data_IF_976702820573
#
_entry.id   IF_976702820573
#
_cell.length_a   1.000
_cell.length_b   1.000
_cell.length_c   1.000
_cell.angle_alpha   90.00
_cell.angle_beta   90.00
_cell.angle_gamma   90.00
#
_symmetry.space_group_name_H-M   'P 1'
#
loop_
_entity.id
_entity.type
_entity.pdbx_description
1 polymer ?
#
# COMPACT_ATOMS: atom_id res chain seq x y z
N UNK A 1 67.23 17.98 94.66
CA UNK A 1 66.59 16.81 94.06
C UNK A 1 64.78 16.73 94.24
N UNK A 2 64.60 17.66 94.57
CA UNK A 2 62.65 17.90 94.01
C UNK A 2 62.82 18.63 92.84
N UNK A 3 63.21 19.25 92.06
CA UNK A 3 62.82 20.01 91.01
C UNK A 3 62.57 18.92 89.84
N UNK A 4 63.54 17.59 89.50
CA UNK A 4 63.86 16.43 88.67
C UNK A 4 62.49 15.88 88.62
N UNK A 5 61.61 15.50 89.76
CA UNK A 5 60.46 14.80 89.88
C UNK A 5 59.39 15.34 89.91
N UNK A 6 59.16 16.97 89.53
CA UNK A 6 58.28 17.43 89.23
C UNK A 6 57.50 17.46 87.76
N UNK A 7 59.11 17.76 86.98
CA UNK A 7 59.31 17.78 85.04
C UNK A 7 59.02 16.19 84.82
N UNK A 8 59.36 15.12 85.32
CA UNK A 8 58.96 13.91 84.77
C UNK A 8 57.53 13.60 85.16
N UNK A 9 56.77 14.08 86.57
CA UNK A 9 55.41 13.94 86.46
C UNK A 9 54.68 14.43 85.38
N UNK A 10 54.98 16.09 85.25
CA UNK A 10 54.39 16.98 83.99
C UNK A 10 54.57 16.33 82.67
N UNK A 11 55.81 15.84 82.38
CA UNK A 11 55.98 14.90 81.17
C UNK A 11 54.67 13.71 80.90
N UNK A 12 54.57 12.81 82.31
CA UNK A 12 53.93 11.70 81.90
C UNK A 12 52.65 12.19 82.05
N UNK A 13 52.17 13.12 82.63
CA UNK A 13 50.77 13.64 82.40
C UNK A 13 50.47 14.28 80.73
N UNK A 14 51.30 15.08 80.37
CA UNK A 14 51.55 15.39 78.80
C UNK A 14 51.12 14.22 77.69
N UNK A 15 51.99 12.96 78.20
CA UNK A 15 52.07 11.73 77.49
C UNK A 15 50.89 11.63 77.41
N UNK A 16 49.93 10.90 78.58
CA UNK A 16 49.27 10.08 79.24
C UNK A 16 47.72 11.34 78.35
N UNK A 17 48.10 12.29 78.35
CA UNK A 17 46.93 13.34 77.16
C UNK A 17 46.76 13.11 76.20
N UNK A 18 48.39 13.24 75.65
CA UNK A 18 48.48 12.68 74.05
C UNK A 18 47.88 11.56 73.35
N UNK A 19 48.00 10.96 74.21
CA UNK A 19 47.55 9.02 74.14
C UNK A 19 46.05 9.12 73.79
N UNK A 20 45.33 9.89 74.82
CA UNK A 20 43.92 10.10 75.22
C UNK A 20 43.06 10.49 73.64
N UNK A 21 43.97 11.46 73.22
CA UNK A 21 43.69 12.23 72.03
C UNK A 21 43.46 11.58 70.96
N UNK A 22 44.67 10.85 70.88
CA UNK A 22 45.07 10.02 69.68
C UNK A 22 43.71 9.20 69.37
N UNK A 23 43.84 8.12 70.95
CA UNK A 23 42.92 7.09 70.62
C UNK A 23 41.18 7.79 70.33
N UNK A 24 40.72 9.13 71.01
CA UNK A 24 39.54 9.76 70.28
C UNK A 24 39.30 9.78 68.71
N UNK A 25 40.48 10.59 68.50
CA UNK A 25 40.31 10.72 67.25
C UNK A 25 40.39 9.28 66.21
N UNK A 26 41.12 8.14 66.83
CA UNK A 26 40.51 6.71 65.70
C UNK A 26 39.54 6.39 66.05
N UNK A 27 38.97 6.26 67.39
CA UNK A 27 37.62 5.96 67.26
C UNK A 27 36.36 6.30 66.97
N UNK A 28 36.69 7.94 66.48
CA UNK A 28 35.49 8.71 65.65
C UNK A 28 36.15 8.33 64.60
N UNK A 29 36.85 8.25 63.71
CA UNK A 29 37.15 8.27 62.34
C UNK A 29 36.76 6.46 61.97
N UNK A 30 37.42 5.76 62.99
CA UNK A 30 36.05 4.06 62.83
C UNK A 30 34.75 4.27 62.83
N UNK A 31 34.24 5.08 63.61
CA UNK A 31 32.80 4.85 63.78
C UNK A 31 32.60 5.61 62.12
N UNK A 32 32.85 6.51 62.01
CA UNK A 32 32.99 7.56 60.66
C UNK A 32 32.85 6.27 59.28
N UNK A 33 34.04 5.56 59.29
CA UNK A 33 34.34 4.63 58.45
C UNK A 33 33.54 3.52 58.58
N UNK A 34 32.75 3.07 59.30
CA UNK A 34 31.61 1.86 59.85
C UNK A 34 30.35 2.11 59.50
N UNK A 35 29.86 3.79 59.46
CA UNK A 35 28.57 4.73 58.65
C UNK A 35 28.75 4.39 57.82
N UNK A 36 29.62 5.00 57.13
CA UNK A 36 30.05 5.22 55.61
C UNK A 36 29.94 3.66 54.52
N UNK A 37 30.72 2.83 55.06
CA UNK A 37 30.61 1.35 54.97
C UNK A 37 28.69 0.66 55.36
N UNK A 38 28.58 1.25 56.19
CA UNK A 38 26.83 0.54 55.94
C UNK A 38 26.41 1.62 55.26
N UNK A 39 26.39 2.59 54.54
CA UNK A 39 25.37 3.42 54.03
C UNK A 39 25.54 2.45 52.50
N UNK A 40 26.73 2.24 51.98
CA UNK A 40 27.72 2.00 50.92
C UNK A 40 26.75 0.77 50.48
N UNK A 41 26.43 -0.76 51.34
CA UNK A 41 26.14 -1.71 51.81
C UNK A 41 24.36 -1.54 51.68
N UNK A 42 23.68 -1.05 51.60
CA UNK A 42 22.26 -0.45 51.11
C UNK A 42 22.08 -0.18 50.22
N UNK A 43 23.14 0.23 49.02
CA UNK A 43 23.12 0.99 47.81
C UNK A 43 22.96 -0.50 47.21
N UNK A 44 21.78 -1.03 47.05
CA UNK A 44 21.96 -2.43 45.76
C UNK A 44 21.55 -1.67 44.33
N UNK A 45 22.82 -2.18 43.81
CA UNK A 45 23.04 -2.05 42.31
C UNK A 45 22.15 -2.97 41.36
N UNK A 46 21.67 -3.89 42.33
CA UNK A 46 21.00 -5.22 41.63
C UNK A 46 19.73 -5.09 40.93
N UNK A 47 18.72 -4.26 41.54
CA UNK A 47 17.74 -4.26 41.07
C UNK A 47 17.65 -2.56 40.16
N UNK A 48 18.29 -1.76 39.70
CA UNK A 48 18.16 -0.58 38.75
C UNK A 48 18.73 -1.63 37.58
N UNK A 49 19.69 -2.39 37.65
CA UNK A 49 20.40 -3.00 36.40
C UNK A 49 19.40 -3.97 35.88
N UNK A 50 18.33 -4.99 36.67
CA UNK A 50 17.33 -6.01 35.66
C UNK A 50 16.24 -4.82 35.47
N UNK A 51 15.94 -3.51 35.84
CA UNK A 51 14.65 -3.06 35.44
C UNK A 51 15.27 -2.52 33.95
N UNK A 52 16.38 -1.78 33.99
CA UNK A 52 16.90 -0.65 32.83
C UNK A 52 17.29 -1.83 31.56
N UNK A 53 17.89 -3.50 32.09
CA UNK A 53 17.88 -4.50 30.84
C UNK A 53 16.34 -5.21 30.62
N UNK A 54 15.39 -4.81 31.25
CA UNK A 54 14.10 -4.98 30.82
C UNK A 54 13.56 -4.17 30.19
N UNK A 55 13.58 -2.72 30.24
CA UNK A 55 13.00 -1.25 29.51
C UNK A 55 13.88 -2.01 28.14
N UNK A 56 15.07 -2.07 28.26
CA UNK A 56 16.54 -1.88 26.45
C UNK A 56 15.32 -3.21 26.23
N UNK A 57 14.93 -4.01 26.62
CA UNK A 57 14.64 -5.34 26.15
C UNK A 57 13.25 -4.96 25.34
N UNK A 58 12.17 -4.51 26.28
CA UNK A 58 10.86 -3.92 26.02
C UNK A 58 10.82 -2.69 24.68
N UNK A 59 11.93 -1.69 24.68
CA UNK A 59 12.52 -0.87 23.55
C UNK A 59 12.57 -1.59 22.03
N UNK A 60 13.86 -2.85 22.34
CA UNK A 60 14.54 -3.21 21.07
C UNK A 60 13.03 -4.16 20.49
N UNK A 61 11.94 -4.61 21.16
CA UNK A 61 10.65 -5.58 20.58
C UNK A 61 10.00 -4.35 20.21
N UNK A 62 9.60 -3.19 20.59
CA UNK A 62 8.89 -2.10 20.18
C UNK A 62 9.41 -1.58 18.98
N UNK A 63 10.70 -1.25 18.90
CA UNK A 63 11.84 -0.78 17.66
C UNK A 63 11.50 -2.24 16.25
N UNK A 64 11.94 -3.47 16.66
CA UNK A 64 11.23 -4.26 15.92
C UNK A 64 9.78 -4.82 15.27
N UNK A 65 9.14 -4.54 15.88
CA UNK A 65 7.14 -4.16 15.67
C UNK A 65 7.28 -3.27 14.94
N UNK A 66 7.85 -1.84 15.36
CA UNK A 66 7.69 -0.70 14.19
C UNK A 66 8.49 -0.88 13.11
N UNK A 67 9.49 -1.57 12.66
CA UNK A 67 10.42 -1.77 11.63
C UNK A 67 9.46 -2.38 10.59
N UNK A 68 8.49 -3.98 11.42
CA UNK A 68 7.99 -4.98 10.80
C UNK A 68 6.46 -4.34 10.24
N UNK A 69 5.95 -3.16 11.04
CA UNK A 69 4.60 -2.45 10.60
C UNK A 69 5.07 -1.57 9.66
N UNK A 70 5.95 -0.74 9.72
CA UNK A 70 6.87 -0.28 8.47
C UNK A 70 6.55 -0.89 6.93
N UNK A 71 7.48 -1.65 7.20
CA UNK A 71 7.81 -2.95 6.04
C UNK A 71 6.23 -3.00 5.47
N UNK A 72 5.54 -3.37 6.60
CA UNK A 72 3.98 -3.95 5.87
C UNK A 72 3.25 -2.90 5.61
N UNK A 73 3.63 -1.60 5.77
CA UNK A 73 2.60 -0.13 5.38
C UNK A 73 3.20 0.13 3.98
N UNK A 74 4.71 0.04 3.40
CA UNK A 74 4.94 0.01 2.43
C UNK A 74 4.97 -1.02 1.44
N UNK A 75 4.39 -2.09 1.82
CA UNK A 75 4.28 -3.10 0.97
C UNK A 75 2.41 -3.14 0.63
N UNK A 76 1.41 -2.72 1.86
CA UNK A 76 0.78 -2.31 1.61
C UNK A 76 0.07 -1.16 0.42
N UNK A 77 1.13 -0.04 0.97
CA UNK A 77 0.75 0.90 -0.35
C UNK A 77 1.43 0.93 -1.34
N UNK A 78 2.02 -0.17 -1.81
CA UNK A 78 2.48 -0.68 -2.90
C UNK A 78 0.93 -1.40 -3.72
N UNK A 79 0.31 -2.09 -3.19
CA UNK A 79 -0.35 -2.34 -3.32
C UNK A 79 -1.94 -1.50 -3.86
N UNK A 80 -2.06 -0.81 -2.56
CA UNK A 80 -2.85 -0.09 -3.51
C UNK A 80 -2.86 1.11 -4.49
N UNK A 81 -1.79 1.26 -4.83
CA UNK A 81 -1.19 2.15 -6.01
C UNK A 81 -1.69 0.98 -7.32
N UNK A 82 -0.67 0.21 -7.22
CA UNK A 82 -1.04 -1.27 -8.29
C UNK A 82 -2.55 -1.15 -8.60
N UNK A 83 -3.50 -1.27 -7.49
CA UNK A 83 -5.19 -1.27 -7.36
C UNK A 83 -5.31 -0.31 -7.99
N UNK A 84 -5.03 1.46 -7.30
CA UNK A 84 -5.75 2.30 -8.24
C UNK A 84 -5.53 2.58 -9.44
N UNK A 85 -4.67 1.97 -10.16
CA UNK A 85 -4.06 1.92 -11.50
C UNK A 85 -4.42 0.89 -11.94
N UNK A 86 -4.66 -0.08 -12.11
CA UNK A 86 -5.58 -1.24 -12.30
C UNK A 86 -6.99 -0.84 -12.51
N UNK A 87 -7.84 -0.07 -11.59
CA UNK A 87 -9.04 0.47 -11.81
C UNK A 87 -9.38 1.44 -12.53
N UNK A 88 -8.16 2.34 -12.91
CA UNK A 88 -8.34 3.66 -13.92
C UNK A 88 -7.98 3.15 -15.47
N UNK A 89 -7.33 1.97 -15.58
CA UNK A 89 -7.45 1.10 -16.70
C UNK A 89 -8.75 0.45 -16.88
N UNK A 90 -9.12 -0.22 -16.14
CA UNK A 90 -10.23 -1.12 -16.25
C UNK A 90 -11.94 0.51 -16.16
N UNK A 91 -11.38 1.13 -15.79
CA UNK A 91 -12.69 2.39 -16.09
C UNK A 91 -12.71 3.01 -17.73
N UNK A 92 -11.10 3.22 -17.99
CA UNK A 92 -11.05 3.76 -19.47
C UNK A 92 -11.88 2.81 -20.51
N UNK A 93 -11.14 1.37 -20.12
CA UNK A 93 -11.57 0.25 -21.36
C UNK A 93 -13.27 -0.03 -21.24
N UNK A 94 -13.74 0.41 -20.07
CA UNK A 94 -15.59 0.06 -20.19
C UNK A 94 -15.73 1.67 -20.38
N UNK A 95 -15.31 2.70 -20.32
CA UNK A 95 -15.56 4.04 -21.03
C UNK A 95 -15.57 3.62 -22.61
N UNK A 96 -14.52 2.96 -23.36
CA UNK A 96 -14.37 2.52 -24.63
C UNK A 96 -15.66 1.84 -25.09
N UNK A 97 -15.55 0.59 -24.22
CA UNK A 97 -16.60 -0.52 -24.83
C UNK A 97 -18.13 0.59 -24.96
N UNK A 98 -18.59 1.39 -23.89
CA UNK A 98 -19.99 2.00 -23.98
C UNK A 98 -19.77 2.67 -25.54
N UNK A 99 -18.83 3.72 -25.59
CA UNK A 99 -18.67 4.12 -26.84
C UNK A 99 -19.17 3.51 -28.21
N UNK A 100 -17.98 2.43 -27.95
CA UNK A 100 -18.40 1.23 -29.04
C UNK A 100 -19.61 0.93 -29.33
N UNK A 101 -20.59 0.16 -28.23
CA UNK A 101 -21.76 -0.27 -28.34
C UNK A 101 -23.14 0.91 -28.58
N UNK A 102 -22.29 2.01 -28.27
CA UNK A 102 -23.19 3.33 -28.70
C UNK A 102 -23.40 3.34 -30.20
N UNK A 103 -22.07 3.17 -30.47
CA UNK A 103 -21.92 3.67 -32.20
C UNK A 103 -22.38 2.33 -32.75
N UNK A 104 -22.48 0.72 -32.28
CA UNK A 104 -23.20 0.00 -33.01
C UNK A 104 -24.70 -0.03 -33.23
N UNK A 105 -24.89 0.63 -31.88
CA UNK A 105 -26.08 1.06 -31.83
C UNK A 105 -27.03 1.46 -32.95
N UNK A 106 -26.04 2.90 -32.79
CA UNK A 106 -26.56 4.18 -33.98
C UNK A 106 -26.41 3.07 -35.51
N UNK A 107 -25.46 2.50 -35.57
CA UNK A 107 -25.16 1.39 -37.03
C UNK A 107 -26.07 0.72 -37.49
N UNK A 108 -26.57 0.27 -36.18
CA UNK A 108 -28.13 -0.73 -36.03
C UNK A 108 -29.34 0.31 -37.03
N UNK A 109 -29.55 0.75 -36.20
CA UNK A 109 -30.31 2.13 -35.99
C UNK A 109 -30.68 2.19 -37.73
N UNK A 110 -29.54 3.01 -38.15
CA UNK A 110 -29.16 3.64 -39.82
C UNK A 110 -29.12 2.25 -40.31
N UNK A 111 -29.08 1.16 -40.50
CA UNK A 111 -28.78 -0.07 -41.49
C UNK A 111 -30.22 0.23 -41.16
N UNK A 112 -31.46 -0.09 -39.97
CA UNK A 112 -32.74 -0.28 -40.55
C UNK A 112 -33.61 0.50 -40.82
N UNK A 113 -32.90 2.18 -41.16
CA UNK A 113 -33.58 3.17 -41.44
C UNK A 113 -33.48 3.12 -43.07
N UNK A 114 -32.16 2.58 -43.63
CA UNK A 114 -31.82 2.33 -45.03
C UNK A 114 -32.76 1.01 -45.28
N UNK A 115 -32.49 0.24 -44.54
CA UNK A 115 -33.45 -1.03 -45.01
C UNK A 115 -35.05 -0.76 -45.40
N UNK A 116 -35.77 0.10 -44.20
CA UNK A 116 -36.79 0.42 -44.73
C UNK A 116 -36.71 1.82 -46.17
N UNK A 117 -36.22 2.38 -46.68
CA UNK A 117 -36.01 3.50 -47.47
C UNK A 117 -35.93 2.18 -48.64
N UNK A 118 -34.78 1.22 -48.95
CA UNK A 118 -34.75 0.52 -49.84
C UNK A 118 -36.01 -0.14 -50.12
N UNK A 119 -36.66 -0.80 -49.14
CA UNK A 119 -38.20 -1.51 -49.32
C UNK A 119 -38.98 -0.63 -50.07
N UNK A 120 -38.70 0.62 -50.09
CA UNK A 120 -39.30 1.45 -51.16
C UNK A 120 -39.15 1.98 -52.43
N UNK A 121 -37.83 1.69 -52.70
CA UNK A 121 -37.00 2.45 -54.00
C UNK A 121 -37.04 0.91 -54.90
N UNK A 122 -36.95 1.40 -56.00
CA UNK A 122 -36.61 1.02 -57.57
C UNK A 122 -34.99 0.41 -57.51
N UNK A 123 -35.02 -1.18 -57.72
CA UNK A 123 -33.66 -1.63 -58.03
C UNK A 123 -32.21 -0.47 -58.82
N UNK A 124 -33.27 -0.58 -59.63
CA UNK A 124 -31.95 0.73 -59.97
C UNK A 124 -31.39 2.09 -59.32
N UNK A 125 -32.42 2.27 -58.91
CA UNK A 125 -31.99 3.42 -57.56
C UNK A 125 -31.15 3.03 -56.91
N UNK A 126 -31.21 1.79 -55.65
CA UNK A 126 -30.28 0.80 -54.85
C UNK A 126 -28.59 0.76 -55.38
N UNK A 127 -28.55 0.66 -56.42
CA UNK A 127 -27.51 -0.35 -57.07
C UNK A 127 -26.59 0.48 -56.69
N UNK A 128 -26.49 1.90 -57.35
CA UNK A 128 -25.36 3.09 -57.22
C UNK A 128 -24.82 3.24 -55.76
N UNK A 129 -25.95 3.10 -54.85
CA UNK A 129 -26.15 3.42 -53.14
C UNK A 129 -24.99 2.05 -52.53
N UNK A 130 -25.34 0.46 -53.22
CA UNK A 130 -24.77 -0.14 -53.00
C UNK A 130 -23.56 -0.44 -53.05
N UNK A 131 -23.08 -0.01 -54.02
CA UNK A 131 -22.18 -0.04 -54.56
C UNK A 131 -20.94 0.90 -53.78
N UNK A 132 -21.23 1.90 -52.84
CA UNK A 132 -20.43 2.59 -52.50
C UNK A 132 -20.38 2.23 -50.82
N UNK A 133 -21.27 1.25 -50.47
CA UNK A 133 -20.79 0.86 -48.95
C UNK A 133 -20.56 -0.17 -48.86
N UNK A 134 -19.78 -0.19 -47.69
CA UNK A 134 -18.77 -1.93 -47.18
C UNK A 134 -19.97 -3.05 -47.03
N UNK A 135 -19.38 -3.87 -47.05
CA UNK A 135 -19.73 -5.42 -47.02
C UNK A 135 -20.92 -5.51 -46.10
N UNK A 136 -20.50 -5.47 -44.48
CA UNK A 136 -20.56 -5.12 -43.74
C UNK A 136 -22.00 -4.70 -43.49
N UNK A 137 -21.42 -3.32 -43.63
CA UNK A 137 -23.19 -2.42 -43.76
C UNK A 137 -24.30 -2.56 -44.68
N UNK A 138 -23.97 -3.47 -45.78
CA UNK A 138 -24.83 -4.04 -46.39
C UNK A 138 -25.41 -5.40 -46.01
N UNK A 139 -24.54 -6.46 -45.54
CA UNK A 139 -25.06 -7.19 -44.68
C UNK A 139 -25.84 -7.12 -43.34
N UNK A 140 -25.69 -5.73 -42.80
CA UNK A 140 -26.30 -4.94 -41.71
C UNK A 140 -28.00 -4.82 -42.36
N UNK A 141 -27.96 -3.97 -43.70
CA UNK A 141 -29.11 -3.53 -44.01
C UNK A 141 -30.14 -4.89 -44.92
N UNK A 142 -29.33 -5.70 -45.04
CA UNK A 142 -29.91 -6.98 -45.45
C UNK A 142 -30.81 -7.54 -44.46
N UNK A 143 -29.68 -7.86 -43.63
CA UNK A 143 -30.92 -8.72 -41.72
C UNK A 143 -31.99 -7.63 -41.66
N UNK A 144 -31.80 -6.48 -41.97
CA UNK A 144 -33.38 -5.82 -41.38
C UNK A 144 -34.33 -5.24 -42.25
N UNK A 145 -33.74 -5.94 -43.52
CA UNK A 145 -34.81 -6.49 -44.73
C UNK A 145 -35.75 -7.13 -44.37
N UNK A 146 -37.20 -6.67 -45.42
CA UNK A 146 -37.92 -7.94 -45.23
C UNK A 146 -37.71 -8.68 -46.27
N UNK A 147 -38.34 -9.98 -45.85
CA UNK A 147 -38.22 -11.25 -47.18
C UNK A 147 -38.40 -10.36 -48.35
N UNK A 148 -39.42 -10.29 -48.72
CA UNK A 148 -39.93 -9.94 -49.59
C UNK A 148 -38.67 -9.00 -50.75
N UNK A 149 -38.04 -8.30 -49.95
CA UNK A 149 -37.86 -6.96 -50.55
C UNK A 149 -35.95 -7.26 -50.58
N UNK A 150 -35.57 -8.66 -49.89
CA UNK A 150 -34.46 -9.05 -49.43
C UNK A 150 -33.55 -9.32 -51.24
N UNK A 151 -34.36 -9.95 -52.01
CA UNK A 151 -34.08 -10.43 -53.47
C UNK A 151 -33.56 -9.05 -54.33
N UNK A 152 -34.37 -7.90 -54.03
CA UNK A 152 -34.06 -6.43 -54.42
C UNK A 152 -32.40 -5.91 -53.98
N UNK A 153 -32.01 -6.01 -52.64
CA UNK A 153 -31.23 -6.13 -52.61
C UNK A 153 -29.66 -6.25 -53.23
N UNK A 154 -30.06 -8.12 -53.86
CA UNK A 154 -29.05 -8.98 -53.76
C UNK A 154 -29.21 -9.12 -55.71
N UNK A 155 -30.23 -8.39 -56.34
CA UNK A 155 -30.10 -8.05 -57.99
C UNK A 155 -29.65 -6.52 -57.77
N UNK A 156 -29.44 -5.76 -56.85
CA UNK A 156 -29.02 -4.41 -57.61
C UNK A 156 -27.28 -4.59 -57.11
N UNK A 157 -26.46 -5.50 -56.82
CA UNK A 157 -25.04 -5.35 -56.62
C UNK A 157 -25.00 -7.00 -57.62
N UNK A 158 -23.41 -7.13 -58.26
CA UNK A 158 -22.90 -8.04 -58.54
C UNK A 158 -22.90 -9.00 -58.22
N UNK A 159 -22.96 -10.56 -59.16
CA UNK A 159 -23.47 -11.95 -58.40
C UNK A 159 -22.11 -11.63 -57.58
N UNK A 160 -20.80 -11.75 -57.88
CA UNK A 160 -19.46 -12.30 -56.86
C UNK A 160 -20.26 -11.99 -55.18
N UNK A 161 -20.72 -10.54 -55.43
CA UNK A 161 -21.01 -10.05 -53.93
C UNK A 161 -21.99 -10.20 -53.13
N UNK A 162 -23.01 -10.63 -53.99
CA UNK A 162 -24.68 -11.06 -53.53
C UNK A 162 -24.27 -12.87 -53.24
N UNK A 163 -22.93 -13.18 -53.82
CA UNK A 163 -22.63 -14.80 -53.40
C UNK A 163 -21.59 -14.62 -52.03
N UNK A 164 -21.04 -13.81 -52.16
CA UNK A 164 -20.32 -13.36 -50.46
C UNK A 164 -21.06 -13.30 -49.41
N UNK A 165 -21.96 -11.85 -49.72
CA UNK A 165 -22.91 -11.63 -48.66
C UNK A 165 -23.92 -12.67 -48.27
N UNK A 166 -24.56 -13.60 -49.44
CA UNK A 166 -25.47 -14.34 -48.85
C UNK A 166 -24.53 -15.62 -47.86
N UNK A 167 -23.32 -16.02 -48.08
CA UNK A 167 -22.23 -17.10 -47.48
C UNK A 167 -22.43 -16.47 -46.01
N UNK A 168 -21.40 -15.25 -45.81
CA UNK A 168 -21.86 -13.93 -44.95
C UNK A 168 -23.00 -14.52 -43.77
N UNK A 169 -23.90 -14.44 -44.26
CA UNK A 169 -25.38 -14.35 -43.42
C UNK A 169 -25.54 -15.68 -43.24
N UNK A 170 -25.30 -16.72 -43.51
CA UNK A 170 -25.28 -17.97 -43.53
C UNK A 170 -24.25 -18.27 -42.29
N UNK A 171 -23.21 -17.77 -42.21
CA UNK A 171 -21.65 -18.44 -41.38
C UNK A 171 -21.92 -17.85 -39.85
N UNK A 172 -22.98 -16.40 -39.91
CA UNK A 172 -23.04 -15.80 -39.27
C UNK A 172 -24.62 -16.20 -37.81
N UNK A 173 -24.89 -17.19 -38.40
CA UNK A 173 -26.34 -17.52 -38.05
C UNK A 173 -25.91 -18.53 -36.70
#
# INVERSE_FOLDING_TARGET
MKGLLIFFIGLMLSVGLLYKAVKFVKEEQQKAFEEIAAHDSTFSWEKPLTEADSLRLMLEQYQQEIAKRDQKMDSLSSVVKNSVQDAEKAKAMAEQLELEKQADIDREQKAMIMAKTFSKMKINQIAPILKNLDDQTVLLIYKHTGNRFKKNILLAMNEKRAAALTENFITQR
#
